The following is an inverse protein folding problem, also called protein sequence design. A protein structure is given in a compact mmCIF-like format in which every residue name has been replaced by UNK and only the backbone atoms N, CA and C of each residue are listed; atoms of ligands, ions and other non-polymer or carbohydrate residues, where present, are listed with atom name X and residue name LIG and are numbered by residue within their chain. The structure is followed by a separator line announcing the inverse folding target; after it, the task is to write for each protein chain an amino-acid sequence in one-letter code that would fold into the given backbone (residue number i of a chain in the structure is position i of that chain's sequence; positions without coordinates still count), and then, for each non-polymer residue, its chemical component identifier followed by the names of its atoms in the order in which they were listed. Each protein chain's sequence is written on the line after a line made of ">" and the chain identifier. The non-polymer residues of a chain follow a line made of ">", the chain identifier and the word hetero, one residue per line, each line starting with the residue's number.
data_IF_028131044575
#
_entry.id   IF_028131044575
#
_cell.length_a   1.000
_cell.length_b   1.000
_cell.length_c   1.000
_cell.angle_alpha   90.00
_cell.angle_beta   90.00
_cell.angle_gamma   90.00
#
_symmetry.space_group_name_H-M   'P 1'
#
loop_
_entity.id
_entity.type
_entity.pdbx_description
1 polymer ?
#
# COMPACT_ATOMS: atom_id res chain seq x y z
N UNK A 1 33.64 0.37 -56.37
CA UNK A 1 34.53 0.30 -55.02
C UNK A 1 34.57 1.49 -54.12
N UNK A 2 34.25 1.97 -53.69
CA UNK A 2 34.11 3.84 -53.39
C UNK A 2 33.72 3.70 -51.57
N UNK A 3 35.05 4.24 -50.99
CA UNK A 3 34.94 4.67 -50.07
C UNK A 3 34.68 5.76 -49.75
N UNK A 4 33.60 5.92 -48.56
CA UNK A 4 32.99 7.33 -47.74
C UNK A 4 34.13 7.83 -47.03
N UNK A 5 34.79 8.49 -46.86
CA UNK A 5 35.45 9.34 -45.98
C UNK A 5 34.22 10.29 -45.57
N UNK A 6 34.08 9.95 -43.49
CA UNK A 6 33.31 10.72 -43.18
C UNK A 6 34.77 12.01 -42.39
N UNK A 7 34.24 12.99 -42.91
CA UNK A 7 35.84 14.13 -42.11
C UNK A 7 34.79 14.46 -40.59
N UNK A 8 36.11 14.35 -39.56
CA UNK A 8 36.13 15.29 -37.91
C UNK A 8 36.16 16.76 -38.61
N UNK A 9 35.12 17.45 -37.96
CA UNK A 9 35.29 18.64 -37.77
C UNK A 9 35.27 18.77 -36.28
N UNK A 10 36.45 19.07 -35.42
CA UNK A 10 36.85 19.91 -34.57
C UNK A 10 35.97 21.51 -34.05
N UNK A 11 35.36 21.40 -33.25
CA UNK A 11 34.76 22.65 -32.49
C UNK A 11 35.36 22.54 -31.50
N UNK A 12 36.17 23.46 -31.40
CA UNK A 12 36.74 24.38 -30.04
C UNK A 12 35.59 24.87 -29.31
N UNK A 13 34.84 25.16 -28.31
CA UNK A 13 34.21 25.46 -27.82
C UNK A 13 34.22 25.82 -25.91
N UNK A 14 35.21 27.18 -25.73
CA UNK A 14 35.04 27.36 -24.77
C UNK A 14 33.82 27.56 -23.61
N UNK A 15 33.51 27.21 -22.92
CA UNK A 15 32.28 28.16 -21.80
C UNK A 15 31.82 26.80 -21.16
N UNK A 16 31.94 26.89 -19.82
CA UNK A 16 31.19 25.35 -18.91
C UNK A 16 30.39 26.29 -18.89
N UNK A 17 29.30 25.82 -18.96
CA UNK A 17 28.02 26.43 -18.44
C UNK A 17 27.25 24.50 -17.64
N UNK A 18 27.80 24.77 -16.27
CA UNK A 18 27.23 23.66 -15.06
C UNK A 18 25.12 23.68 -15.21
N UNK A 19 24.55 23.60 -16.22
CA UNK A 19 23.01 23.29 -16.19
C UNK A 19 23.26 22.13 -15.61
N UNK A 20 23.02 22.12 -14.67
CA UNK A 20 22.45 20.37 -13.42
C UNK A 20 21.18 20.65 -13.88
N UNK A 21 21.14 20.27 -15.08
CA UNK A 21 19.81 19.72 -15.02
C UNK A 21 19.72 18.28 -14.50
N UNK A 22 18.82 18.49 -13.33
CA UNK A 22 18.30 17.53 -12.24
C UNK A 22 17.21 16.54 -13.29
N UNK A 23 17.96 15.39 -14.19
CA UNK A 23 17.09 14.46 -15.09
C UNK A 23 16.41 13.83 -13.93
N UNK A 24 15.18 14.40 -13.04
CA UNK A 24 13.79 13.79 -12.57
C UNK A 24 14.14 12.57 -13.57
N UNK A 25 14.29 11.41 -13.33
CA UNK A 25 13.94 10.29 -13.82
C UNK A 25 12.45 10.34 -13.06
N UNK A 26 11.41 10.23 -13.99
CA UNK A 26 9.92 9.84 -13.74
C UNK A 26 9.57 9.12 -12.74
N UNK A 27 9.48 9.25 -11.74
CA UNK A 27 8.74 8.39 -10.67
C UNK A 27 7.41 7.40 -11.29
N UNK A 28 7.52 6.26 -11.38
CA UNK A 28 6.73 5.77 -11.56
C UNK A 28 5.85 4.85 -10.18
N UNK A 29 4.78 5.11 -10.41
CA UNK A 29 3.99 4.33 -9.06
C UNK A 29 4.50 2.69 -9.03
N UNK A 30 4.87 2.51 -7.69
CA UNK A 30 5.47 0.64 -7.57
C UNK A 30 4.17 0.05 -7.37
N UNK A 31 3.79 -1.16 -8.12
CA UNK A 31 2.94 -1.91 -8.16
C UNK A 31 3.38 -3.55 -7.95
N UNK A 32 3.12 -3.95 -6.41
CA UNK A 32 3.58 -5.74 -5.85
C UNK A 32 2.38 -6.29 -5.97
N UNK A 33 2.59 -7.27 -7.08
CA UNK A 33 1.26 -8.34 -6.71
C UNK A 33 1.99 -9.59 -6.17
N UNK A 34 1.95 -10.04 -5.11
CA UNK A 34 2.57 -11.27 -4.12
C UNK A 34 1.84 -12.43 -4.79
N UNK A 35 0.55 -12.26 -5.51
CA UNK A 35 0.57 -13.48 -6.21
C UNK A 35 1.27 -14.20 -7.70
N UNK A 36 2.11 -13.26 -7.94
CA UNK A 36 2.77 -13.47 -9.42
C UNK A 36 3.89 -14.98 -9.32
N UNK A 37 4.28 -14.62 -7.64
CA UNK A 37 5.02 -16.26 -6.78
C UNK A 37 4.49 -16.66 -7.03
N UNK A 38 4.35 -18.35 -6.52
CA UNK A 38 3.74 -19.41 -5.65
C UNK A 38 4.42 -19.55 -4.10
N UNK A 39 3.96 -19.45 -3.15
CA UNK A 39 4.05 -19.27 -1.45
C UNK A 39 2.93 -19.78 -0.81
N UNK A 40 3.16 -19.55 0.25
CA UNK A 40 1.94 -20.16 1.76
C UNK A 40 1.23 -19.39 1.50
N UNK A 41 1.23 -18.11 0.94
CA UNK A 41 0.02 -16.88 0.84
C UNK A 41 -0.98 -17.10 -0.06
N UNK A 42 -0.84 -18.22 -1.17
CA UNK A 42 -1.72 -18.86 -2.25
C UNK A 42 -2.94 -19.44 -1.18
N UNK A 43 -2.28 -20.34 -0.12
CA UNK A 43 -3.19 -21.47 0.61
C UNK A 43 -4.33 -20.33 1.74
N UNK A 44 -3.38 -19.04 2.21
CA UNK A 44 -4.73 -17.87 2.71
C UNK A 44 -5.65 -17.62 1.91
N UNK A 45 -4.99 -16.80 0.50
CA UNK A 45 -6.06 -16.34 -0.55
C UNK A 45 -7.30 -17.42 -0.76
N UNK A 46 -6.87 -18.85 -1.28
CA UNK A 46 -7.40 -19.93 -1.68
C UNK A 46 -8.99 -19.52 -0.14
N UNK A 47 -8.24 -20.38 0.87
CA UNK A 47 -8.92 -20.15 2.35
C UNK A 47 -9.92 -18.57 1.91
N UNK A 48 -9.63 -17.70 2.28
CA UNK A 48 -9.95 -16.51 2.40
C UNK A 48 -11.23 -16.15 1.24
N UNK A 49 -11.23 -16.95 0.01
CA UNK A 49 -12.26 -16.86 -1.17
C UNK A 49 -13.11 -18.12 -1.48
N UNK A 50 -13.12 -19.58 -0.64
CA UNK A 50 -13.43 -20.36 -0.50
C UNK A 50 -14.91 -19.91 0.24
N UNK A 51 -16.17 -20.49 -0.48
CA UNK A 51 -17.59 -19.78 0.33
C UNK A 51 -18.01 -20.73 1.07
N UNK A 52 -17.20 -21.70 1.75
CA UNK A 52 -17.47 -22.95 2.33
C UNK A 52 -16.80 -22.56 3.66
N UNK A 53 -15.06 -21.75 3.24
CA UNK A 53 -14.33 -21.86 4.30
C UNK A 53 -14.82 -20.59 5.23
N UNK A 54 -14.57 -19.71 3.92
CA UNK A 54 -14.91 -18.11 4.80
C UNK A 54 -15.99 -17.96 5.77
N UNK A 55 -16.84 -18.72 5.80
CA UNK A 55 -18.24 -18.16 6.74
C UNK A 55 -17.50 -18.36 8.26
N UNK A 56 -16.90 -19.13 8.41
CA UNK A 56 -15.64 -19.38 9.73
C UNK A 56 -15.20 -18.05 9.94
N UNK A 57 -15.99 -17.29 10.35
CA UNK A 57 -15.62 -15.29 10.65
C UNK A 57 -14.06 -15.75 11.63
N UNK A 58 -13.59 -16.54 12.29
CA UNK A 58 -12.53 -16.34 12.88
C UNK A 58 -11.26 -17.31 12.09
N UNK A 59 -11.48 -18.05 11.35
CA UNK A 59 -10.69 -18.34 10.49
C UNK A 59 -10.33 -17.30 9.77
N UNK A 60 -11.59 -16.85 8.89
CA UNK A 60 -11.31 -15.70 7.82
C UNK A 60 -10.37 -14.75 8.41
N UNK A 61 -10.72 -14.25 9.42
CA UNK A 61 -10.07 -12.99 10.56
C UNK A 61 -8.21 -13.54 10.57
N UNK A 62 -8.37 -14.69 10.68
CA UNK A 62 -7.08 -15.21 11.45
C UNK A 62 -6.39 -15.55 9.75
N UNK A 63 -7.02 -15.66 8.53
CA UNK A 63 -6.21 -15.90 7.84
C UNK A 63 -5.70 -14.10 6.99
N UNK A 64 -6.79 -13.21 7.52
CA UNK A 64 -6.25 -11.93 7.04
C UNK A 64 -5.22 -11.09 7.83
N UNK A 65 -4.99 -12.19 8.92
CA UNK A 65 -4.02 -11.10 9.53
C UNK A 65 -2.46 -11.69 9.47
N UNK A 66 -2.62 -13.14 9.01
CA UNK A 66 -1.32 -13.91 8.11
C UNK A 66 -0.99 -13.50 7.33
N UNK A 67 -2.09 -13.15 6.19
CA UNK A 67 -2.14 -12.28 5.02
C UNK A 67 -0.93 -11.16 5.62
N UNK A 68 -1.58 -10.58 6.47
CA UNK A 68 -0.95 -8.66 6.48
C UNK A 68 0.52 -9.14 7.07
N UNK A 69 1.05 -10.35 7.93
CA UNK A 69 2.16 -10.35 8.49
C UNK A 69 3.33 -10.88 7.35
N UNK A 70 2.77 -11.63 6.13
CA UNK A 70 4.02 -11.58 5.36
C UNK A 70 3.99 -10.28 4.22
N UNK A 71 2.44 -9.75 4.13
CA UNK A 71 2.64 -8.42 3.71
C UNK A 71 3.83 -7.43 4.34
N UNK A 72 3.57 -7.26 5.56
CA UNK A 72 4.67 -6.68 6.24
C UNK A 72 5.76 -6.72 6.35
N UNK A 73 6.49 -8.19 6.15
CA UNK A 73 7.62 -8.82 5.97
C UNK A 73 8.10 -8.14 4.83
N UNK A 74 7.01 -8.50 3.16
CA UNK A 74 7.80 -7.59 2.11
C UNK A 74 7.48 -6.46 2.20
N UNK A 75 7.18 -5.78 2.64
CA UNK A 75 6.99 -3.91 2.70
C UNK A 75 7.95 -3.70 3.59
N UNK A 76 8.34 -4.58 4.14
CA UNK A 76 9.73 -3.93 5.24
C UNK A 76 11.57 -3.56 4.28
N UNK A 77 11.25 -4.39 2.88
CA UNK A 77 12.39 -3.88 2.22
C UNK A 77 12.40 -2.73 1.56
N UNK A 78 11.45 -1.94 1.79
CA UNK A 78 11.05 -1.11 1.46
C UNK A 78 11.24 0.29 1.94
N UNK A 79 11.35 0.16 3.66
CA UNK A 79 12.09 0.98 4.65
C UNK A 79 13.65 1.13 4.10
N UNK A 80 14.02 2.58 4.41
CA UNK A 80 15.35 2.64 4.94
C UNK A 80 16.34 2.06 6.19
N UNK A 81 17.28 1.81 6.63
CA UNK A 81 18.12 0.77 7.63
C UNK A 81 19.31 1.45 7.61
N UNK A 82 19.41 1.23 8.91
CA UNK A 82 20.99 2.06 9.57
C UNK A 82 21.38 1.43 10.52
N UNK A 83 22.76 1.27 10.59
CA UNK A 83 23.97 0.12 11.39
C UNK A 83 24.34 1.15 12.78
N UNK A 84 23.65 -0.34 13.67
CA UNK A 84 23.37 -0.21 14.78
C UNK A 84 24.43 -1.39 15.15
N UNK A 85 25.66 -0.75 16.53
CA UNK A 85 25.90 -1.53 17.43
C UNK A 85 25.23 -1.99 18.03
N UNK A 86 25.52 -3.84 18.26
CA UNK A 86 24.21 -4.52 19.40
C UNK A 86 25.46 -5.18 20.17
N UNK A 87 25.40 -4.85 21.73
CA UNK A 87 26.10 -6.06 22.56
C UNK A 87 25.37 -7.29 22.77
N UNK A 88 26.33 -8.10 22.91
CA UNK A 88 25.77 -9.54 22.67
C UNK A 88 26.49 -10.16 23.70
N UNK A 89 26.10 -11.45 24.54
CA UNK A 89 26.53 -11.94 24.88
C UNK A 89 28.50 -12.77 24.86
N UNK A 90 28.95 -12.60 24.05
CA UNK A 90 30.25 -12.83 23.49
C UNK A 90 30.86 -11.48 22.56
N UNK A 91 30.41 -10.07 22.47
CA UNK A 91 31.22 -9.07 21.79
C UNK A 91 30.04 -8.09 21.10
N UNK A 92 30.38 -7.50 20.10
CA UNK A 92 29.33 -6.18 19.40
C UNK A 92 29.55 -6.73 18.16
N UNK A 93 27.82 -6.79 18.03
CA UNK A 93 27.63 -7.31 16.39
C UNK A 93 27.08 -5.67 15.77
N UNK A 94 27.50 -6.08 14.38
CA UNK A 94 26.79 -4.99 13.49
C UNK A 94 25.39 -5.07 12.78
N UNK A 95 24.53 -4.62 13.47
CA UNK A 95 23.16 -4.84 12.70
C UNK A 95 22.69 -3.89 12.20
N UNK A 96 21.87 -4.46 10.79
CA UNK A 96 20.76 -3.35 10.15
C UNK A 96 19.39 -3.21 10.46
N UNK A 97 19.32 -1.91 10.95
CA UNK A 97 17.81 -1.92 11.40
C UNK A 97 17.07 -0.80 10.66
N UNK A 98 15.52 -0.99 10.84
CA UNK A 98 14.56 -0.15 10.31
C UNK A 98 14.91 0.90 10.78
N UNK A 99 15.28 2.27 10.19
CA UNK A 99 15.24 3.32 10.62
C UNK A 99 14.21 4.14 10.35
N UNK A 100 12.98 4.12 9.72
CA UNK A 100 11.36 4.54 9.31
C UNK A 100 11.17 4.97 10.45
N UNK A 101 10.57 5.90 11.27
CA UNK A 101 9.52 5.83 11.78
C UNK A 101 8.03 5.72 11.06
N UNK A 102 7.39 4.39 11.40
CA UNK A 102 6.34 3.89 10.81
C UNK A 102 4.36 4.31 11.76
N UNK A 103 4.04 4.94 10.58
CA UNK A 103 2.39 4.84 10.78
C UNK A 103 2.11 3.95 10.32
N UNK A 104 1.22 2.91 10.93
CA UNK A 104 -0.11 2.26 10.63
C UNK A 104 -1.34 2.72 10.50
N UNK A 105 -1.90 2.96 9.00
CA UNK A 105 -3.31 4.19 9.21
C UNK A 105 -4.66 2.80 8.57
N UNK A 106 -5.49 2.01 9.06
CA UNK A 106 -6.26 1.19 9.06
C UNK A 106 -7.73 2.04 8.67
N UNK A 107 -8.55 1.46 7.49
CA UNK A 107 -9.60 1.91 7.20
C UNK A 107 -9.89 0.64 8.02
N UNK A 108 -10.92 1.45 8.38
CA UNK A 108 -12.29 0.43 9.27
C UNK A 108 -13.64 0.24 8.13
N UNK A 109 -14.11 -0.98 8.61
CA UNK A 109 -13.97 -2.03 9.80
C UNK A 109 -13.17 -2.94 9.09
N UNK A 110 -13.22 -3.05 7.75
CA UNK A 110 -12.19 -4.70 7.67
C UNK A 110 -10.87 -4.45 7.74
N UNK A 111 -10.49 -3.66 7.65
CA UNK A 111 -9.08 -3.14 7.73
C UNK A 111 -8.17 -4.05 9.67
N UNK A 112 -9.13 -3.58 10.32
CA UNK A 112 -8.48 -4.66 11.33
C UNK A 112 -7.73 -5.62 11.77
N UNK A 113 -8.39 -6.61 10.83
CA UNK A 113 -7.46 -7.99 10.75
C UNK A 113 -5.80 -7.76 10.28
N UNK A 114 -6.17 -7.32 8.93
CA UNK A 114 -5.20 -7.02 8.56
C UNK A 114 -4.04 -5.97 9.05
N UNK A 115 -4.36 -5.03 9.83
CA UNK A 115 -3.70 -4.11 11.04
C UNK A 115 -3.06 -4.76 12.03
N UNK A 116 -3.59 -5.90 12.52
CA UNK A 116 -3.32 -6.95 13.32
C UNK A 116 -2.00 -7.79 12.70
N UNK A 117 -2.01 -8.02 11.42
CA UNK A 117 -0.92 -8.58 11.54
C UNK A 117 0.05 -8.20 10.92
N UNK A 118 -0.11 -6.55 10.53
CA UNK A 118 1.11 -5.72 10.25
C UNK A 118 1.88 -5.48 11.83
N UNK A 119 0.69 -5.06 12.55
CA UNK A 119 1.14 -4.68 13.75
C UNK A 119 2.02 -5.65 14.83
N UNK A 120 2.12 -6.88 14.25
CA UNK A 120 3.02 -8.40 15.11
C UNK A 120 4.25 -7.72 14.54
N UNK A 121 4.60 -7.12 12.77
CA UNK A 121 5.76 -6.87 12.72
C UNK A 121 6.40 -5.27 13.20
N UNK A 122 5.47 -4.41 12.50
CA UNK A 122 5.75 -3.06 13.02
C UNK A 122 5.33 -2.60 14.48
N UNK A 123 5.59 -3.38 15.69
CA UNK A 123 5.05 -3.37 16.95
C UNK A 123 5.42 -2.03 17.56
N UNK A 124 6.10 -1.19 17.25
CA UNK A 124 6.33 0.10 17.30
C UNK A 124 6.06 1.62 16.52
N UNK A 125 5.31 0.46 15.72
CA UNK A 125 3.85 1.66 14.74
C UNK A 125 3.35 2.48 15.52
N UNK A 126 3.17 3.79 15.49
CA UNK A 126 2.27 4.75 15.66
C UNK A 126 0.96 4.00 14.74
N UNK A 127 -0.18 4.26 15.82
CA UNK A 127 -1.38 3.89 14.70
C UNK A 127 -2.40 4.66 14.11
N UNK A 128 -3.06 4.72 13.11
CA UNK A 128 -4.23 5.68 12.69
C UNK A 128 -5.47 4.94 12.40
N UNK A 129 -6.22 5.35 12.30
CA UNK A 129 -8.15 4.63 12.34
C UNK A 129 -8.93 5.87 11.94
N UNK A 130 -9.10 5.09 10.45
CA UNK A 130 -10.18 6.56 9.76
C UNK A 130 -11.33 5.46 9.36
N UNK A 131 -12.42 5.88 8.77
CA UNK A 131 -13.58 5.75 8.80
C UNK A 131 -14.28 7.42 7.81
N UNK A 132 -14.10 7.08 6.35
CA UNK A 132 -14.61 7.90 5.43
C UNK A 132 -15.35 7.67 3.92
N UNK A 133 -16.62 8.36 3.84
CA UNK A 133 -17.40 7.50 2.73
C UNK A 133 -17.69 8.61 2.11
N UNK A 134 -18.57 8.72 0.99
CA UNK A 134 -19.69 9.60 0.05
C UNK A 134 -20.58 9.69 0.41
N UNK A 135 -20.85 10.68 1.04
CA UNK A 135 -22.47 11.12 1.28
C UNK A 135 -22.63 12.07 -0.03
N UNK A 136 -23.53 11.63 -1.04
CA UNK A 136 -24.40 12.22 -1.90
C UNK A 136 -25.70 13.11 -1.97
N UNK A 137 -25.03 14.59 -2.35
CA UNK A 137 -25.95 15.09 -2.43
C UNK A 137 -27.30 15.49 -3.04
N UNK A 138 -26.48 15.41 -4.17
CA UNK A 138 -27.46 15.25 -5.40
C UNK A 138 -26.75 14.27 -6.72
N UNK A 139 -27.02 13.87 -7.86
CA UNK A 139 -26.68 12.76 -8.87
C UNK A 139 -25.50 13.07 -9.01
N UNK A 140 -25.14 14.06 -8.78
CA UNK A 140 -23.74 14.44 -9.25
C UNK A 140 -22.72 15.27 -8.59
N UNK A 141 -23.59 15.45 -7.21
CA UNK A 141 -22.74 15.98 -6.12
C UNK A 141 -22.75 14.86 -5.06
N UNK A 142 -21.26 15.27 -4.16
CA UNK A 142 -21.17 14.42 -2.98
C UNK A 142 -20.24 15.11 -2.13
N UNK A 143 -20.29 14.91 -1.05
CA UNK A 143 -19.61 15.44 0.49
C UNK A 143 -18.84 14.32 0.98
N UNK A 144 -17.53 14.00 1.17
CA UNK A 144 -16.78 13.73 1.78
C UNK A 144 -17.21 13.63 3.31
N UNK A 145 -17.66 12.60 3.87
CA UNK A 145 -17.88 12.49 5.35
C UNK A 145 -16.80 11.69 5.76
N UNK A 146 -16.09 12.47 7.10
CA UNK A 146 -14.85 11.41 7.79
C UNK A 146 -16.04 11.11 9.10
N UNK A 147 -16.14 9.92 9.26
CA UNK A 147 -17.08 9.73 10.16
C UNK A 147 -16.08 9.16 11.81
N UNK A 148 -14.74 8.80 11.96
CA UNK A 148 -13.77 9.18 12.41
C UNK A 148 -12.70 9.04 11.92
N UNK A 149 -11.73 9.77 12.80
CA UNK A 149 -10.37 10.13 12.34
C UNK A 149 -9.76 10.27 13.70
N UNK A 150 -8.61 8.68 14.09
CA UNK A 150 -7.49 9.40 15.03
C UNK A 150 -6.37 8.62 14.43
N UNK A 151 -5.37 9.59 14.77
CA UNK A 151 -4.37 9.77 13.95
C UNK A 151 -2.89 10.62 14.43
N UNK A 152 -1.96 10.25 14.56
CA UNK A 152 -0.97 11.12 15.32
C UNK A 152 -0.26 12.14 14.02
N UNK A 153 0.95 12.88 13.98
CA UNK A 153 1.13 13.39 12.64
C UNK A 153 2.17 12.53 11.92
N UNK A 154 1.96 13.27 10.60
CA UNK A 154 2.69 12.17 9.74
C UNK A 154 3.81 12.69 9.35
N UNK A 155 4.16 13.90 9.48
CA UNK A 155 5.20 14.82 8.78
C UNK A 155 6.09 14.04 9.18
N UNK A 156 7.06 13.59 7.76
CA UNK A 156 8.19 13.11 7.66
C UNK A 156 8.01 11.51 7.87
N UNK A 157 7.00 11.05 8.43
CA UNK A 157 7.02 9.60 8.69
C UNK A 157 6.58 8.89 7.37
N UNK A 158 6.90 7.42 7.51
CA UNK A 158 6.40 6.04 6.15
C UNK A 158 4.67 6.09 7.34
N UNK A 159 3.54 6.18 5.66
CA UNK A 159 2.28 5.87 6.13
C UNK A 159 2.47 4.76 5.82
N UNK A 160 1.81 3.26 6.27
CA UNK A 160 1.44 1.84 5.82
C UNK A 160 -0.47 2.09 5.74
N UNK A 161 -0.45 2.34 4.74
CA UNK A 161 -2.48 2.37 4.96
C UNK A 161 -2.89 1.05 4.14
N UNK A 162 -3.80 0.43 5.13
CA UNK A 162 -4.22 -0.76 4.82
C UNK A 162 -5.22 -1.18 4.83
N UNK A 163 -6.25 -1.52 3.91
CA UNK A 163 -7.40 -1.93 3.40
C UNK A 163 -7.21 -3.71 2.78
N UNK A 164 -8.48 -4.06 3.52
CA UNK A 164 -8.17 -5.50 2.93
C UNK A 164 -8.91 -5.46 1.68
N UNK A 165 -9.67 -4.78 1.07
CA UNK A 165 -10.16 -4.83 -0.22
C UNK A 165 -10.26 -3.35 -1.05
N UNK A 166 -9.65 -3.19 -2.23
CA UNK A 166 -9.36 -2.55 -3.00
C UNK A 166 -10.39 -2.60 -4.48
N UNK A 167 -11.87 -2.14 -3.89
CA UNK A 167 -12.84 -2.47 -5.09
C UNK A 167 -12.89 -1.44 -6.56
N UNK A 168 -12.92 -0.33 -5.84
CA UNK A 168 -12.91 1.37 -6.73
C UNK A 168 -11.57 1.89 -6.39
N UNK A 169 -10.96 1.68 -5.62
CA UNK A 169 -10.00 2.61 -4.85
C UNK A 169 -10.20 3.82 -4.29
N UNK A 170 -11.84 4.27 -3.94
CA UNK A 170 -12.02 5.62 -3.85
C UNK A 170 -12.11 5.59 -2.35
N UNK A 171 -12.67 4.69 -1.56
CA UNK A 171 -12.59 4.18 -0.28
C UNK A 171 -10.82 4.84 0.60
N UNK A 172 -9.98 3.90 0.14
CA UNK A 172 -9.09 4.45 0.15
C UNK A 172 -8.17 5.69 0.01
N UNK A 173 -8.67 6.52 -1.46
CA UNK A 173 -8.08 7.52 -1.46
C UNK A 173 -8.89 8.84 -0.66
N UNK A 174 -10.17 8.62 -0.40
CA UNK A 174 -10.99 9.43 0.73
C UNK A 174 -9.98 9.68 2.14
N UNK A 175 -9.52 7.96 2.26
CA UNK A 175 -9.20 8.09 3.95
C UNK A 175 -7.73 8.14 3.65
N UNK A 176 -7.21 8.39 2.74
CA UNK A 176 -5.89 8.74 2.80
C UNK A 176 -5.47 10.70 2.60
N UNK A 177 -6.74 11.08 2.38
CA UNK A 177 -6.79 12.66 1.72
C UNK A 177 -7.37 12.88 3.37
N UNK A 178 -8.10 12.06 4.22
CA UNK A 178 -8.93 12.40 5.75
C UNK A 178 -7.25 12.23 6.19
N UNK A 179 -6.24 11.70 6.52
CA UNK A 179 -5.39 11.43 6.99
C UNK A 179 -4.28 12.52 7.03
N UNK A 180 -4.24 12.74 5.48
CA UNK A 180 -3.11 14.27 5.11
C UNK A 180 -3.88 15.43 5.74
N UNK A 181 -4.90 15.62 6.56
CA UNK A 181 -4.95 16.84 7.87
C UNK A 181 -4.39 16.50 8.80
N UNK A 182 -3.58 15.37 9.07
CA UNK A 182 -2.86 15.52 10.12
C UNK A 182 -1.16 15.64 9.91
N UNK A 183 -0.99 16.47 8.61
CA UNK A 183 0.61 16.02 8.22
C UNK A 183 0.82 15.54 6.56
N UNK A 184 2.26 15.86 6.01
CA UNK A 184 2.06 14.81 4.59
C UNK A 184 3.32 13.60 5.16
N UNK A 185 3.38 12.79 4.47
CA UNK A 185 4.42 11.14 4.98
C UNK A 185 5.23 11.71 3.89
N UNK A 186 6.59 11.33 4.45
CA UNK A 186 7.75 11.35 3.89
C UNK A 186 7.09 9.82 2.59
N UNK A 187 7.19 9.15 2.84
CA UNK A 187 6.73 7.50 1.83
C UNK A 187 5.21 7.43 2.41
N UNK A 188 4.47 6.71 1.23
CA UNK A 188 3.19 6.15 1.23
C UNK A 188 3.30 5.02 0.65
N UNK A 189 2.76 3.41 1.58
CA UNK A 189 2.64 2.45 1.15
C UNK A 189 1.12 2.19 1.05
N UNK A 190 0.18 1.70 0.45
CA UNK A 190 -0.59 1.64 -0.27
C UNK A 190 -0.87 -0.43 0.22
N UNK A 191 -1.53 -1.23 1.16
CA UNK A 191 -1.69 -2.55 1.00
C UNK A 191 -2.86 -2.95 1.32
N UNK A 192 -3.33 -3.72 0.36
CA UNK A 192 -4.12 -4.50 0.27
C UNK A 192 -4.36 -5.94 0.22
N UNK A 193 -5.28 -6.90 0.51
CA UNK A 193 -5.36 -8.69 0.35
C UNK A 193 -5.96 -8.42 -0.78
N UNK A 194 -7.08 -8.00 -1.73
CA UNK A 194 -7.49 -7.79 -2.87
C UNK A 194 -7.49 -6.92 -3.00
N UNK A 195 -7.01 -6.59 -4.74
CA UNK A 195 -7.55 -5.24 -5.26
C UNK A 195 -8.29 -6.14 -6.50
N UNK A 196 -8.83 -5.11 -7.26
CA UNK A 196 -9.51 -4.86 -8.94
C UNK A 196 -8.27 -3.96 -9.64
N UNK A 197 -8.35 -4.68 -11.21
CA UNK A 197 -7.26 -3.72 -11.58
C UNK A 197 -8.24 -2.39 -11.92
N UNK A 198 -9.14 -2.11 -11.59
CA UNK A 198 -9.69 -0.79 -11.62
C UNK A 198 -9.37 -0.25 -10.60
N UNK A 199 -8.99 -0.43 -9.43
CA UNK A 199 -8.70 0.12 -8.55
C UNK A 199 -7.08 0.79 -8.56
N UNK A 200 -6.40 -0.09 -8.95
CA UNK A 200 -4.97 0.20 -9.46
C UNK A 200 -4.51 1.05 -10.17
N UNK A 201 -5.88 0.82 -11.32
CA UNK A 201 -6.02 2.19 -12.77
C UNK A 201 -6.35 3.72 -11.86
N UNK A 202 -7.35 3.71 -10.87
CA UNK A 202 -7.61 4.95 -10.09
C UNK A 202 -6.87 4.93 -8.90
N UNK A 203 -5.90 4.47 -8.29
CA UNK A 203 -4.94 4.33 -8.02
C UNK A 203 -3.23 5.25 -8.08
N UNK A 204 -3.52 5.30 -9.29
CA UNK A 204 -2.18 5.51 -10.29
C UNK A 204 -2.44 6.90 -10.73
N UNK A 205 -3.66 7.30 -10.77
CA UNK A 205 -4.39 8.71 -11.16
C UNK A 205 -4.59 9.39 -9.83
N UNK A 206 -4.36 8.72 -8.69
CA UNK A 206 -5.20 9.89 -7.38
C UNK A 206 -4.40 9.82 -6.39
N UNK A 207 -3.17 9.24 -6.26
CA UNK A 207 -2.23 9.01 -5.31
C UNK A 207 -0.74 9.61 -5.83
N UNK A 208 0.24 9.97 -4.45
CA UNK A 208 1.16 11.07 -4.99
C UNK A 208 2.03 9.54 -6.22
N UNK A 209 2.91 9.63 -6.70
CA UNK A 209 3.77 8.64 -7.77
C UNK A 209 4.66 8.48 -7.23
N UNK A 210 5.21 8.17 -6.10
CA UNK A 210 5.79 7.46 -5.55
C UNK A 210 5.35 6.47 -4.44
N UNK A 211 3.95 6.30 -4.17
CA UNK A 211 3.30 5.81 -3.63
C UNK A 211 3.72 4.16 -4.19
N UNK A 212 4.02 3.47 -3.12
CA UNK A 212 4.07 1.63 -3.67
C UNK A 212 2.52 1.36 -3.35
N UNK A 213 2.05 0.41 -3.99
CA UNK A 213 1.05 -0.33 -3.51
C UNK A 213 1.64 -1.76 -3.72
N UNK A 214 0.85 -2.59 -2.44
CA UNK A 214 1.17 -3.82 -2.06
C UNK A 214 -0.23 -4.07 -1.64
N UNK A 215 -0.48 -5.41 -2.73
CA UNK A 215 -1.33 -6.69 -3.27
C UNK A 215 -1.26 -8.18 -3.06
N UNK A 216 -1.96 -8.97 -2.01
CA UNK A 216 -1.72 -10.00 -2.46
C UNK A 216 -2.27 -10.81 -3.35
N UNK A 217 -3.16 -10.63 -3.71
CA UNK A 217 -3.70 -10.57 -5.37
C UNK A 217 -4.43 -9.40 -6.34
N UNK A 218 -4.59 -9.42 -7.37
CA UNK A 218 -4.97 -8.23 -8.54
C UNK A 218 -5.91 -9.78 -9.48
N UNK A 219 -7.30 -8.53 -9.03
CA UNK A 219 -8.54 -9.70 -9.38
C UNK A 219 -8.97 -8.10 -10.95
N UNK A 220 -9.59 -8.98 -12.44
CA UNK A 220 -9.65 -8.27 -13.24
C UNK A 220 -10.58 -7.42 -13.33
N UNK A 221 -11.47 -7.33 -12.83
CA UNK A 221 -13.01 -6.89 -13.01
C UNK A 221 -13.45 -6.77 -11.50
N UNK A 222 -14.80 -5.58 -11.61
CA UNK A 222 -15.55 -5.44 -11.11
C UNK A 222 -16.67 -5.88 -11.59
N UNK A 223 -18.54 -6.11 -10.55
CA UNK A 223 -19.60 -6.48 -11.15
C UNK A 223 -20.18 -5.00 -11.22
N UNK A 224 -21.57 -5.48 -11.68
CA UNK A 224 -22.56 -4.09 -11.35
C UNK A 224 -22.70 -3.41 -10.23
N UNK A 225 -22.38 -4.33 -8.91
CA UNK A 225 -22.72 -3.79 -7.33
C UNK A 225 -21.23 -3.04 -7.19
N UNK A 226 -20.22 -2.94 -8.34
CA UNK A 226 -18.77 -2.79 -7.46
C UNK A 226 -17.93 -3.82 -6.35
N UNK A 227 -18.57 -5.09 -6.87
CA UNK A 227 -17.84 -5.82 -5.97
C UNK A 227 -16.53 -6.69 -7.07
N UNK A 228 -15.24 -7.20 -6.26
CA UNK A 228 -14.20 -7.89 -6.92
C UNK A 228 -14.70 -9.21 -7.63
N UNK A 229 -14.12 -9.69 -8.89
CA UNK A 229 -14.94 -10.68 -9.22
C UNK A 229 -13.38 -11.36 -9.76
N UNK A 230 -12.88 -12.33 -9.36
CA UNK A 230 -13.60 -13.47 -8.56
C UNK A 230 -13.88 -13.11 -6.88
N UNK A 231 -12.77 -12.06 -6.54
CA UNK A 231 -13.07 -11.19 -4.89
C UNK A 231 -13.29 -12.59 -3.78
N UNK A 232 -13.63 -11.94 -3.18
CA UNK A 232 -14.07 -12.53 -1.96
C UNK A 232 -15.46 -12.47 -1.47
N UNK A 233 -16.39 -11.45 -1.66
CA UNK A 233 -17.75 -10.66 -1.42
C UNK A 233 -17.07 -9.87 -0.17
N UNK A 234 -17.59 -9.26 0.44
CA UNK A 234 -18.02 -8.28 1.60
C UNK A 234 -16.82 -8.48 3.05
N UNK A 235 -15.71 -7.97 3.00
CA UNK A 235 -14.36 -8.54 3.83
C UNK A 235 -14.99 -8.24 5.44
N UNK A 236 -15.76 -6.45 5.28
CA UNK A 236 -16.64 -5.97 6.60
C UNK A 236 -17.47 -7.27 7.05
N UNK A 237 -18.41 -7.93 6.36
CA UNK A 237 -19.46 -8.52 7.25
C UNK A 237 -18.95 -10.20 7.38
N UNK A 238 -17.76 -10.70 6.59
CA UNK A 238 -17.28 -11.89 6.52
C UNK A 238 -16.51 -11.39 8.24
N UNK A 239 -16.12 -10.37 8.29
CA UNK A 239 -15.34 -10.22 9.72
C UNK A 239 -15.98 -10.11 10.74
N UNK A 240 -16.81 -9.63 10.38
CA UNK A 240 -18.04 -8.58 11.82
C UNK A 240 -19.22 -9.00 11.88
N UNK A 241 -19.54 -9.72 10.70
CA UNK A 241 -21.21 -9.59 10.82
C UNK A 241 -21.80 -8.48 9.86
N UNK A 242 -23.17 -8.72 9.05
CA UNK A 242 -23.82 -7.41 8.36
C UNK A 242 -23.84 -6.25 8.66
N UNK A 243 -23.83 -5.14 7.94
CA UNK A 243 -24.24 -3.97 8.61
C UNK A 243 -25.97 -4.00 8.44
N UNK A 244 -26.68 -3.62 9.44
CA UNK A 244 -27.92 -3.25 9.03
C UNK A 244 -28.28 -1.62 8.34
#
# INVERSE_FOLDING_TARGET
>A
MAAFEIGIKQFQCSGIIFLSSCCQIPKFMKIVNLSENNTILNRFIAEIRDVNIQRDSLRFRRNIERIGEIMAYEISKELSYESVSVTTPNGISTESLPADTVVLGTILRAGLPLHAGFHNYFDRADNAFVSAYRKYISDNEFEVVVEYLASPRLDGKTLLLVDPMLATGISADLSYRALLTKGTPAKTVLACVIASQQAIDYALSHFPDDTIIYCAAIDPILNEHAYIVPGLGDAGDLCFGEKE
#
